data_IF_956467078915
#
_entry.id   IF_956467078915
#
_cell.length_a   1.000
_cell.length_b   1.000
_cell.length_c   1.000
_cell.angle_alpha   90.00
_cell.angle_beta   90.00
_cell.angle_gamma   90.00
#
_symmetry.space_group_name_H-M   'P 1'
#
loop_
_entity.id
_entity.type
_entity.pdbx_description
1 polymer ?
#
# COMPACT_ATOMS: atom_id res chain seq x y z
N UNK A 1 4.79 39.08 -38.17
CA UNK A 1 4.34 37.89 -37.21
C UNK A 1 5.56 36.97 -37.17
N UNK A 2 6.25 37.09 -36.32
CA UNK A 2 7.51 36.07 -36.00
C UNK A 2 7.31 34.31 -36.19
N UNK A 3 7.28 34.04 -36.76
CA UNK A 3 7.26 32.86 -36.91
C UNK A 3 7.93 31.90 -36.15
N UNK A 4 6.87 30.57 -35.92
CA UNK A 4 7.72 29.68 -34.71
C UNK A 4 8.65 29.02 -35.02
N UNK A 5 10.04 28.91 -34.51
CA UNK A 5 11.12 28.35 -34.92
C UNK A 5 11.22 27.31 -34.34
N UNK A 6 11.61 26.34 -35.32
CA UNK A 6 11.66 24.80 -34.77
C UNK A 6 13.10 24.02 -35.24
N UNK A 7 13.51 22.82 -34.25
CA UNK A 7 14.61 21.76 -34.22
C UNK A 7 13.83 20.91 -34.45
N UNK A 8 14.21 20.31 -35.16
CA UNK A 8 13.64 18.36 -35.65
C UNK A 8 14.47 18.01 -34.97
N UNK A 9 14.72 16.53 -34.29
CA UNK A 9 14.87 15.75 -33.69
C UNK A 9 14.44 14.30 -34.05
N UNK A 10 16.09 13.85 -35.14
CA UNK A 10 15.31 12.51 -35.39
C UNK A 10 15.06 12.69 -37.01
N UNK A 11 16.25 11.94 -38.00
CA UNK A 11 16.07 12.19 -39.30
C UNK A 11 16.22 10.75 -40.45
N UNK A 12 15.01 10.12 -39.70
CA UNK A 12 14.68 8.57 -40.01
C UNK A 12 13.44 8.72 -41.11
N UNK A 13 13.25 7.42 -41.11
CA UNK A 13 12.05 7.26 -42.05
C UNK A 13 11.20 7.71 -41.86
N UNK A 14 10.78 8.60 -40.52
CA UNK A 14 9.49 9.07 -40.13
C UNK A 14 9.34 10.07 -40.07
N UNK A 15 10.52 11.16 -40.11
CA UNK A 15 10.77 12.27 -40.65
C UNK A 15 10.66 12.61 -42.45
N UNK A 16 11.54 11.76 -42.72
CA UNK A 16 11.38 11.53 -44.75
C UNK A 16 9.61 11.51 -45.01
N UNK A 17 9.31 10.69 -44.30
CA UNK A 17 7.50 10.34 -44.64
C UNK A 17 6.86 11.83 -44.08
N UNK A 18 6.83 13.03 -43.53
CA UNK A 18 6.31 13.80 -42.65
C UNK A 18 6.73 14.80 -43.50
N UNK A 19 8.10 15.01 -44.51
CA UNK A 19 8.74 16.10 -44.91
C UNK A 19 8.10 17.24 -45.28
N UNK A 20 6.87 16.90 -46.13
CA UNK A 20 6.25 17.72 -46.68
C UNK A 20 5.18 18.24 -45.89
N UNK A 21 5.09 18.13 -44.69
CA UNK A 21 3.96 18.58 -44.10
C UNK A 21 4.32 19.72 -42.91
N UNK A 22 6.15 19.41 -42.59
CA UNK A 22 6.36 20.79 -41.97
C UNK A 22 6.50 22.07 -42.68
N UNK A 23 6.35 23.05 -42.01
CA UNK A 23 6.73 24.12 -42.92
C UNK A 23 8.06 24.41 -42.82
N UNK A 24 9.00 24.71 -43.80
CA UNK A 24 10.40 24.51 -44.12
C UNK A 24 10.40 26.15 -43.47
N UNK A 25 9.58 27.07 -43.71
CA UNK A 25 10.28 28.50 -43.04
C UNK A 25 10.73 28.80 -41.47
N UNK A 26 10.24 27.52 -40.72
CA UNK A 26 9.86 27.11 -38.97
C UNK A 26 11.31 26.46 -38.95
N UNK A 27 11.84 25.79 -39.70
CA UNK A 27 12.48 24.65 -39.49
C UNK A 27 13.80 25.25 -39.60
N UNK A 28 14.63 25.73 -38.23
CA UNK A 28 16.51 26.39 -38.48
C UNK A 28 17.20 25.50 -38.38
N UNK A 29 16.42 23.77 -37.58
CA UNK A 29 17.90 23.17 -37.96
C UNK A 29 17.24 21.65 -37.56
N UNK A 30 18.16 20.47 -38.21
CA UNK A 30 18.65 19.08 -37.70
C UNK A 30 19.20 18.38 -36.81
N UNK A 31 18.66 17.45 -36.28
CA UNK A 31 19.62 17.12 -35.50
C UNK A 31 19.32 15.55 -35.46
N UNK A 32 20.33 14.65 -34.96
CA UNK A 32 20.11 12.73 -35.20
C UNK A 32 21.14 12.47 -34.06
N UNK A 33 21.54 11.58 -33.02
CA UNK A 33 22.35 11.00 -32.51
C UNK A 33 23.33 9.84 -33.26
N UNK A 34 23.21 9.89 -34.43
CA UNK A 34 23.55 8.68 -35.44
C UNK A 34 24.00 9.51 -37.07
N UNK A 35 24.06 10.48 -37.17
CA UNK A 35 23.67 11.26 -38.38
C UNK A 35 24.31 12.77 -38.76
N UNK A 36 25.97 12.32 -38.28
CA UNK A 36 26.96 13.73 -38.19
C UNK A 36 27.46 13.42 -39.63
N UNK A 37 27.61 12.30 -40.60
CA UNK A 37 28.33 12.24 -41.34
C UNK A 37 27.77 12.56 -42.79
N UNK A 38 26.06 12.89 -42.68
CA UNK A 38 25.00 13.35 -43.73
C UNK A 38 25.63 15.00 -44.20
N UNK A 39 26.34 15.30 -44.06
CA UNK A 39 27.33 16.67 -44.10
C UNK A 39 27.05 17.76 -43.50
N UNK A 40 26.91 19.17 -44.46
CA UNK A 40 26.49 20.14 -43.40
C UNK A 40 25.38 20.48 -43.60
N UNK A 41 24.06 19.89 -44.18
CA UNK A 41 23.12 19.71 -44.93
C UNK A 41 22.12 18.43 -44.91
N UNK A 42 20.81 18.71 -44.85
CA UNK A 42 19.93 17.54 -44.76
C UNK A 42 18.68 17.81 -45.55
N UNK A 43 18.33 17.51 -46.45
CA UNK A 43 17.26 18.27 -46.90
C UNK A 43 16.75 19.35 -47.11
N UNK A 44 18.12 20.68 -47.43
CA UNK A 44 18.05 21.82 -47.13
C UNK A 44 18.43 22.13 -45.87
N UNK A 45 18.36 22.04 -44.74
CA UNK A 45 18.33 22.50 -43.19
C UNK A 45 19.68 22.09 -42.90
N UNK A 46 19.85 23.32 -42.05
CA UNK A 46 21.09 23.29 -41.00
C UNK A 46 20.97 21.15 -40.28
N UNK A 47 22.58 20.49 -40.63
CA UNK A 47 22.39 19.26 -40.03
C UNK A 47 23.62 20.03 -38.39
N UNK A 48 22.87 19.76 -37.44
CA UNK A 48 23.87 20.29 -35.73
C UNK A 48 23.82 18.99 -34.92
N UNK A 49 24.51 18.89 -34.03
CA UNK A 49 24.78 17.98 -33.36
C UNK A 49 23.67 18.26 -32.19
N UNK A 50 23.17 16.86 -30.85
CA UNK A 50 22.34 17.31 -29.99
C UNK A 50 23.10 18.10 -28.88
N UNK A 51 24.43 18.33 -28.79
CA UNK A 51 24.86 19.56 -27.78
C UNK A 51 24.70 21.05 -28.34
N UNK A 52 25.06 21.37 -29.83
CA UNK A 52 24.92 22.10 -30.42
C UNK A 52 23.42 23.50 -30.39
N UNK A 53 22.05 22.50 -30.35
CA UNK A 53 20.34 22.98 -29.75
C UNK A 53 20.63 23.93 -28.60
N UNK A 54 21.46 24.29 -27.33
CA UNK A 54 21.66 25.02 -26.43
C UNK A 54 22.03 26.56 -27.15
N UNK A 55 22.66 26.37 -28.10
CA UNK A 55 23.68 27.73 -28.56
C UNK A 55 22.55 28.51 -29.55
N UNK A 56 21.34 27.90 -30.45
CA UNK A 56 20.14 28.56 -30.78
C UNK A 56 19.30 28.80 -30.30
N UNK A 57 18.28 29.60 -31.15
CA UNK A 57 17.09 30.48 -30.63
C UNK A 57 16.20 29.53 -30.89
N UNK A 58 15.82 28.79 -30.48
CA UNK A 58 14.07 28.12 -31.14
C UNK A 58 12.88 28.02 -29.56
N UNK A 59 12.23 27.77 -30.57
CA UNK A 59 10.08 27.85 -29.55
C UNK A 59 10.43 26.07 -29.31
N UNK A 60 10.45 25.48 -30.22
CA UNK A 60 10.44 23.91 -29.79
C UNK A 60 11.21 23.23 -30.76
N UNK A 61 11.75 21.82 -30.10
CA UNK A 61 12.09 20.91 -30.60
C UNK A 61 11.04 19.85 -30.84
N UNK A 62 11.14 19.00 -32.22
CA UNK A 62 10.22 17.99 -32.32
C UNK A 62 10.88 16.93 -32.65
N UNK A 63 10.42 16.23 -32.08
CA UNK A 63 11.17 14.57 -31.42
C UNK A 63 10.13 14.00 -32.95
N UNK A 64 10.90 13.39 -34.27
CA UNK A 64 10.56 12.77 -35.44
C UNK A 64 10.85 11.41 -35.34
N UNK A 65 10.53 10.53 -34.54
CA UNK A 65 11.38 8.96 -34.65
C UNK A 65 10.26 8.24 -33.80
N UNK A 66 10.31 7.17 -33.63
CA UNK A 66 9.66 5.78 -33.15
C UNK A 66 9.56 5.91 -31.78
N UNK A 67 9.07 5.05 -30.66
CA UNK A 67 8.57 5.46 -29.38
C UNK A 67 9.71 4.88 -28.86
N UNK A 68 10.47 3.88 -28.95
CA UNK A 68 11.73 3.31 -27.72
C UNK A 68 12.86 4.45 -28.51
N UNK A 69 13.12 5.05 -29.19
CA UNK A 69 13.97 5.87 -29.64
C UNK A 69 13.49 7.64 -29.63
N UNK A 70 12.07 7.88 -29.17
CA UNK A 70 11.98 8.88 -29.01
C UNK A 70 11.98 9.21 -27.27
N UNK A 71 11.42 8.15 -26.43
CA UNK A 71 12.15 7.89 -24.81
C UNK A 71 13.42 8.34 -24.56
N UNK A 72 13.91 7.64 -25.48
CA UNK A 72 15.76 7.90 -25.30
C UNK A 72 16.26 9.29 -25.62
N UNK A 73 15.72 9.94 -26.64
CA UNK A 73 16.07 11.27 -26.92
C UNK A 73 14.97 11.99 -25.60
N UNK A 74 14.26 11.87 -25.68
CA UNK A 74 13.93 12.76 -24.81
C UNK A 74 14.33 12.80 -23.12
N UNK A 75 14.61 11.63 -22.69
CA UNK A 75 15.58 11.85 -21.86
C UNK A 75 17.01 12.07 -21.77
N UNK A 76 17.11 12.28 -22.45
CA UNK A 76 18.72 12.65 -23.12
C UNK A 76 18.51 14.40 -23.21
N UNK A 77 17.19 14.74 -23.76
CA UNK A 77 17.22 16.74 -23.70
C UNK A 77 17.16 16.81 -22.82
N UNK A 78 15.94 16.21 -21.47
CA UNK A 78 15.38 16.59 -20.45
C UNK A 78 16.55 16.43 -19.00
N UNK A 79 17.51 15.13 -19.17
CA UNK A 79 18.76 14.78 -18.38
C UNK A 79 20.17 15.56 -18.49
N UNK A 80 20.28 15.43 -19.78
CA UNK A 80 22.09 15.49 -20.77
C UNK A 80 22.01 16.80 -20.42
N UNK A 81 20.77 17.15 -21.42
CA UNK A 81 20.81 18.43 -22.02
C UNK A 81 19.94 19.29 -21.31
N UNK A 82 19.45 19.67 -20.00
CA UNK A 82 18.13 19.98 -19.12
C UNK A 82 17.85 20.99 -20.35
N UNK A 83 17.30 20.32 -21.08
CA UNK A 83 15.90 21.69 -22.08
C UNK A 83 14.82 21.39 -21.47
N UNK A 84 14.40 22.62 -21.39
CA UNK A 84 12.56 22.48 -20.48
C UNK A 84 11.98 21.73 -21.35
N UNK A 85 11.17 20.87 -20.60
CA UNK A 85 10.60 19.54 -21.45
C UNK A 85 9.26 20.20 -21.74
N UNK A 86 9.16 21.83 -21.16
CA UNK A 86 7.93 22.84 -22.08
C UNK A 86 8.45 22.90 -23.58
N UNK A 87 9.61 22.92 -24.22
CA UNK A 87 10.25 23.06 -25.28
C UNK A 87 10.13 21.68 -25.93
N UNK A 88 9.68 20.59 -25.35
CA UNK A 88 9.84 19.42 -26.34
C UNK A 88 8.52 18.63 -27.08
N UNK A 89 7.96 18.63 -27.93
CA UNK A 89 7.01 17.19 -28.22
C UNK A 89 6.88 16.51 -29.12
N UNK A 90 6.41 15.46 -29.33
CA UNK A 90 6.53 14.89 -30.43
C UNK A 90 5.99 15.15 -31.80
N UNK A 91 6.22 14.65 -32.95
CA UNK A 91 6.04 14.58 -34.40
C UNK A 91 4.71 14.62 -34.26
N UNK A 92 3.77 13.57 -33.85
CA UNK A 92 2.15 13.65 -33.78
C UNK A 92 1.56 14.88 -32.97
N UNK A 93 2.41 15.22 -31.87
CA UNK A 93 1.39 16.54 -30.82
C UNK A 93 1.67 17.89 -32.00
N UNK A 94 3.27 18.00 -32.53
CA UNK A 94 3.16 19.11 -33.69
C UNK A 94 2.41 19.10 -34.60
N UNK A 95 1.83 18.24 -35.29
CA UNK A 95 0.69 17.82 -36.63
C UNK A 95 -0.56 17.84 -35.97
N UNK A 96 -0.90 17.95 -34.70
CA UNK A 96 -2.44 18.27 -33.72
C UNK A 96 -2.79 16.72 -33.98
N UNK A 97 -2.24 15.30 -34.27
CA UNK A 97 -2.50 13.65 -34.02
C UNK A 97 -2.95 13.58 -32.70
N UNK A 98 -3.25 12.69 -32.40
CA UNK A 98 -3.23 12.33 -31.23
C UNK A 98 -1.98 11.54 -30.70
N UNK A 99 -0.98 12.13 -29.87
CA UNK A 99 -0.09 10.74 -29.70
C UNK A 99 0.21 10.12 -29.57
N UNK A 100 0.86 9.14 -29.60
CA UNK A 100 1.11 7.62 -29.23
C UNK A 100 1.51 7.76 -28.17
N UNK A 101 0.99 7.82 -26.77
CA UNK A 101 1.08 7.36 -25.61
C UNK A 101 0.30 6.51 -24.84
N UNK A 102 -0.39 6.09 -25.51
CA UNK A 102 -1.72 5.04 -24.32
C UNK A 102 -0.30 4.10 -23.94
N UNK A 103 0.40 3.61 -24.08
CA UNK A 103 1.80 2.94 -23.55
C UNK A 103 2.14 3.39 -22.00
N UNK A 104 2.52 4.65 -22.46
CA UNK A 104 3.12 5.62 -21.59
C UNK A 104 2.41 5.38 -20.11
N UNK A 105 1.35 5.52 -20.03
CA UNK A 105 -0.02 5.37 -19.04
C UNK A 105 0.15 3.90 -18.21
N UNK A 106 0.14 3.10 -19.27
CA UNK A 106 -0.01 1.87 -18.39
C UNK A 106 1.09 1.16 -18.07
N UNK A 107 1.81 1.36 -18.91
CA UNK A 107 3.49 1.18 -18.33
C UNK A 107 4.11 1.68 -16.78
N UNK A 108 3.36 3.43 -16.61
CA UNK A 108 3.22 3.68 -15.46
C UNK A 108 2.72 3.40 -14.46
N UNK A 109 1.32 2.80 -14.92
CA UNK A 109 0.53 2.07 -13.98
C UNK A 109 0.93 0.93 -13.65
N UNK A 110 1.55 0.34 -14.49
CA UNK A 110 2.64 -0.89 -14.15
C UNK A 110 3.29 -1.38 -12.84
N UNK A 111 3.91 0.12 -13.06
CA UNK A 111 5.41 0.25 -12.55
C UNK A 111 4.55 0.93 -10.72
N UNK A 112 3.49 1.43 -10.94
CA UNK A 112 2.58 1.27 -9.32
C UNK A 112 2.15 0.39 -8.98
N UNK A 113 1.66 -0.66 -9.54
CA UNK A 113 1.62 -2.33 -9.11
C UNK A 113 -0.26 -1.96 -9.32
N UNK A 114 -0.34 -0.92 -10.54
CA UNK A 114 -1.91 -0.95 -10.51
C UNK A 114 -2.19 -1.93 -11.68
N UNK A 115 -3.03 -2.94 -11.70
CA UNK A 115 -3.34 -3.78 -12.28
C UNK A 115 -4.37 -3.66 -13.09
N UNK A 116 -5.51 -2.59 -12.28
CA UNK A 116 -6.90 -2.77 -12.50
C UNK A 116 -7.29 -0.91 -12.49
N UNK A 117 -7.87 -0.66 -13.69
CA UNK A 117 -8.21 0.74 -13.68
C UNK A 117 -10.12 0.62 -14.59
N UNK A 118 -10.45 1.74 -13.32
CA UNK A 118 -11.71 2.22 -14.16
C UNK A 118 -11.84 3.03 -15.18
N UNK A 119 -12.31 2.75 -16.25
CA UNK A 119 -11.95 3.81 -17.28
C UNK A 119 -13.08 5.03 -17.69
N UNK A 120 -13.59 5.18 -16.10
CA UNK A 120 -15.37 6.17 -16.35
C UNK A 120 -15.46 6.95 -17.38
N UNK A 121 -14.69 7.65 -18.33
CA UNK A 121 -15.02 8.17 -19.37
C UNK A 121 -14.82 7.93 -20.56
N UNK A 122 -14.55 6.41 -20.56
CA UNK A 122 -13.58 6.36 -22.28
C UNK A 122 -12.45 6.58 -22.48
N UNK A 123 -11.76 7.38 -21.54
CA UNK A 123 -10.61 8.31 -21.78
C UNK A 123 -9.66 7.64 -22.95
N UNK A 124 -9.45 5.96 -22.54
CA UNK A 124 -9.01 5.33 -23.72
C UNK A 124 -9.38 5.52 -24.81
N UNK A 125 -10.90 5.19 -24.97
CA UNK A 125 -11.19 5.02 -26.17
C UNK A 125 -11.13 6.69 -27.36
N UNK A 126 -11.33 7.34 -26.62
CA UNK A 126 -10.92 8.94 -26.72
C UNK A 126 -9.36 9.65 -27.25
N UNK A 127 -8.90 8.66 -26.64
CA UNK A 127 -7.61 8.94 -27.33
C UNK A 127 -6.58 7.54 -28.38
N UNK A 128 -7.39 6.87 -29.02
CA UNK A 128 -7.38 6.04 -29.62
C UNK A 128 -7.07 4.68 -29.14
N UNK A 129 -7.20 4.49 -28.01
CA UNK A 129 -6.54 3.07 -27.36
C UNK A 129 -7.60 2.35 -27.38
N UNK A 130 -7.42 1.22 -28.49
CA UNK A 130 -8.43 0.26 -28.39
C UNK A 130 -8.62 -1.02 -27.75
N UNK A 131 -6.85 -1.53 -27.40
CA UNK A 131 -6.83 -2.51 -27.00
C UNK A 131 -5.25 -2.48 -26.13
N UNK A 132 -5.25 -3.71 -25.17
CA UNK A 132 -3.93 -3.79 -24.43
C UNK A 132 -2.91 -4.48 -25.49
N UNK A 133 -2.89 -4.95 -26.21
CA UNK A 133 -2.12 -4.88 -27.34
C UNK A 133 -1.48 -4.26 -28.18
N UNK A 134 -0.24 -3.77 -28.40
CA UNK A 134 0.67 -2.71 -28.76
C UNK A 134 1.22 -3.22 -30.46
N UNK A 135 1.44 -2.49 -31.41
CA UNK A 135 1.33 -2.40 -33.35
C UNK A 135 2.23 -4.05 -33.08
N UNK A 136 3.49 -4.41 -31.87
CA UNK A 136 4.07 -5.02 -32.59
C UNK A 136 3.57 -6.53 -32.08
N UNK A 137 2.10 -6.42 -31.40
CA UNK A 137 1.98 -7.69 -30.47
C UNK A 137 2.50 -8.24 -29.65
N UNK A 138 3.07 -7.24 -28.54
CA UNK A 138 3.17 -7.36 -26.82
C UNK A 138 1.47 -6.97 -26.61
N UNK A 139 1.33 -7.99 -25.64
CA UNK A 139 0.33 -7.60 -24.59
C UNK A 139 0.49 -7.04 -23.29
N UNK A 140 -0.45 -6.23 -22.92
CA UNK A 140 -0.62 -5.49 -21.38
C UNK A 140 -1.41 -6.30 -20.72
N UNK A 141 -1.58 -7.26 -20.65
CA UNK A 141 -2.88 -8.56 -20.40
C UNK A 141 -2.90 -8.66 -18.80
N UNK A 142 -1.99 -8.12 -17.99
CA UNK A 142 -1.86 -7.73 -16.53
C UNK A 142 -2.47 -6.71 -16.22
N UNK A 143 -2.92 -5.44 -17.46
CA UNK A 143 -3.93 -4.50 -16.81
C UNK A 143 -5.44 -4.71 -17.43
N UNK A 144 -6.17 -4.58 -16.20
CA UNK A 144 -7.96 -4.95 -16.81
C UNK A 144 -8.58 -3.65 -16.74
N UNK A 145 -9.25 -2.94 -17.86
CA UNK A 145 -9.45 -1.40 -17.74
C UNK A 145 -11.05 -1.77 -17.78
N UNK A 146 -11.88 -2.47 -16.82
CA UNK A 146 -13.42 -2.72 -16.42
C UNK A 146 -14.08 -1.32 -16.28
N UNK A 147 -15.26 -1.72 -15.20
CA UNK A 147 -16.48 -1.48 -14.87
C UNK A 147 -15.44 -1.03 -13.66
N UNK A 148 -16.23 0.04 -12.89
CA UNK A 148 -16.04 0.44 -11.54
C UNK A 148 -15.74 -0.08 -10.34
N UNK A 149 -16.38 -1.28 -10.44
CA UNK A 149 -16.73 -2.32 -9.13
C UNK A 149 -15.40 -3.24 -8.69
N UNK A 150 -14.48 -3.38 -9.65
CA UNK A 150 -13.61 -4.38 -9.20
C UNK A 150 -12.36 -3.51 -9.76
N UNK A 151 -12.13 -2.44 -9.40
CA UNK A 151 -10.53 -1.66 -10.16
C UNK A 151 -10.22 -0.93 -8.55
N UNK A 152 -8.67 -1.51 -8.87
CA UNK A 152 -7.62 -0.76 -7.80
C UNK A 152 -7.72 1.08 -8.06
N UNK A 153 -7.90 1.33 -9.47
CA UNK A 153 -7.87 2.51 -9.49
C UNK A 153 -8.79 2.69 -10.67
N UNK A 154 -8.66 4.43 -10.64
CA UNK A 154 -9.79 5.14 -11.38
C UNK A 154 -9.26 6.68 -12.13
N UNK A 155 -9.19 6.35 -13.63
CA UNK A 155 -8.73 7.37 -14.64
C UNK A 155 -10.14 8.30 -14.42
N UNK A 156 -9.73 9.71 -13.79
CA UNK A 156 -11.06 10.49 -13.66
C UNK A 156 -10.88 11.69 -14.64
N UNK A 157 -9.79 11.49 -15.60
CA UNK A 157 -10.00 12.33 -17.30
C UNK A 157 -8.38 13.61 -16.95
N UNK A 158 -8.62 14.45 -17.89
CA UNK A 158 -7.37 15.34 -18.06
C UNK A 158 -7.87 16.75 -17.20
N UNK A 159 -7.27 16.98 -16.37
CA UNK A 159 -6.68 18.49 -15.69
C UNK A 159 -6.13 19.10 -16.45
N UNK A 160 -6.30 20.88 -16.30
CA UNK A 160 -5.57 21.46 -16.80
C UNK A 160 -4.29 22.48 -15.96
N UNK A 161 -4.82 22.81 -14.57
CA UNK A 161 -4.90 23.38 -13.83
C UNK A 161 -5.20 23.04 -12.14
N UNK A 162 -4.82 23.83 -11.09
CA UNK A 162 -5.32 23.25 -9.69
C UNK A 162 -6.49 23.34 -9.45
N UNK A 163 -7.66 24.52 -10.26
CA UNK A 163 -8.96 24.72 -10.22
C UNK A 163 -9.68 23.59 -10.82
N UNK A 164 -9.13 23.20 -11.98
CA UNK A 164 -9.71 22.13 -12.71
C UNK A 164 -9.67 20.49 -11.90
N UNK A 165 -8.47 20.40 -11.24
CA UNK A 165 -8.41 19.23 -10.35
C UNK A 165 -9.41 19.10 -9.15
N UNK A 166 -9.42 20.36 -8.29
CA UNK A 166 -10.46 20.16 -7.02
C UNK A 166 -11.35 20.57 -7.59
N UNK A 167 -12.16 20.85 -8.25
CA UNK A 167 -13.52 21.02 -9.23
C UNK A 167 -13.47 19.44 -9.47
N UNK A 168 -12.83 18.60 -10.15
CA UNK A 168 -13.15 16.94 -10.09
C UNK A 168 -12.94 16.24 -8.83
N UNK A 169 -12.21 16.56 -7.85
CA UNK A 169 -12.13 15.77 -6.49
C UNK A 169 -13.44 15.99 -6.08
N UNK A 170 -13.61 17.22 -5.56
CA UNK A 170 -14.86 18.45 -4.90
C UNK A 170 -16.41 17.47 -5.73
N UNK A 171 -16.18 16.78 -7.32
CA UNK A 171 -17.41 16.12 -7.64
C UNK A 171 -17.54 14.73 -7.36
N UNK A 172 -16.02 14.12 -7.31
CA UNK A 172 -16.05 13.11 -7.05
C UNK A 172 -16.33 12.70 -5.30
N UNK A 173 -16.12 13.17 -4.24
CA UNK A 173 -16.35 13.25 -3.01
C UNK A 173 -17.31 13.47 -2.58
N UNK A 174 -18.57 14.66 -3.38
CA UNK A 174 -19.49 14.84 -2.83
C UNK A 174 -20.65 13.78 -3.21
N UNK A 175 -20.12 13.27 -4.37
CA UNK A 175 -20.92 12.35 -4.74
C UNK A 175 -21.85 11.53 -3.63
N UNK A 176 -22.79 10.86 -3.14
CA UNK A 176 -23.67 10.27 -2.23
C UNK A 176 -23.04 9.10 -1.80
N UNK A 177 -22.75 8.29 -2.76
CA UNK A 177 -22.28 7.20 -2.47
C UNK A 177 -20.80 7.28 -2.60
N UNK A 178 -19.98 6.91 -1.59
CA UNK A 178 -18.70 6.13 -1.51
C UNK A 178 -17.43 5.58 -2.06
N UNK A 179 -17.20 6.76 -3.21
CA UNK A 179 -16.13 6.42 -3.90
C UNK A 179 -14.93 6.56 -3.41
N UNK A 180 -14.98 7.39 -2.38
CA UNK A 180 -13.51 7.59 -1.60
C UNK A 180 -12.72 6.36 -0.80
N UNK A 181 -14.10 5.40 -0.95
CA UNK A 181 -13.31 4.08 0.12
C UNK A 181 -12.93 2.87 -1.28
N UNK A 182 -13.16 3.07 -2.36
CA UNK A 182 -13.53 2.37 -3.36
C UNK A 182 -11.93 1.99 -3.91
N UNK A 183 -11.19 3.16 -4.37
CA UNK A 183 -9.93 2.92 -5.19
C UNK A 183 -9.18 3.79 -4.48
N UNK A 184 -8.14 2.54 -4.78
CA UNK A 184 -6.32 3.24 -3.87
C UNK A 184 -5.87 4.25 -4.18
N UNK A 185 -6.42 4.05 -6.10
CA UNK A 185 -5.40 4.98 -6.71
C UNK A 185 -6.16 6.20 -7.62
N UNK A 186 -6.34 7.30 -7.76
CA UNK A 186 -7.00 8.29 -8.39
C UNK A 186 -5.70 9.11 -9.69
N UNK A 187 -6.02 8.45 -10.30
CA UNK A 187 -5.56 9.56 -11.70
C UNK A 187 -6.27 10.34 -12.36
N UNK A 188 -4.95 11.52 -12.82
CA UNK A 188 -5.24 12.25 -13.89
C UNK A 188 -4.13 12.70 -14.64
N UNK A 189 -5.17 12.76 -16.08
CA UNK A 189 -4.23 13.18 -16.79
C UNK A 189 -3.92 14.75 -16.88
N UNK A 190 -2.67 14.99 -17.56
CA UNK A 190 -2.55 17.00 -17.64
C UNK A 190 -2.47 16.93 -18.89
N UNK A 191 -3.27 18.15 -19.34
CA UNK A 191 -3.75 18.47 -20.83
C UNK A 191 -2.68 20.08 -20.97
N UNK A 192 -2.15 19.60 -20.85
CA UNK A 192 -1.10 21.60 -21.51
C UNK A 192 -0.42 21.36 -22.54
N UNK A 193 -0.70 21.88 -23.81
CA UNK A 193 -0.22 22.95 -24.58
C UNK A 193 0.40 24.05 -23.93
N UNK A 194 1.53 23.48 -23.64
CA UNK A 194 2.95 24.44 -23.15
C UNK A 194 2.61 24.86 -21.28
N UNK A 195 3.78 24.55 -20.54
CA UNK A 195 4.19 25.21 -19.28
C UNK A 195 4.04 24.27 -17.83
N UNK A 196 5.30 23.93 -17.47
CA UNK A 196 5.12 23.69 -15.74
C UNK A 196 4.44 22.67 -15.92
N UNK A 197 5.12 21.39 -14.68
CA UNK A 197 4.51 20.53 -13.90
C UNK A 197 3.62 20.82 -13.59
N UNK A 198 1.95 20.44 -13.28
CA UNK A 198 0.76 20.77 -11.94
C UNK A 198 1.82 20.78 -10.92
N UNK A 199 1.63 21.58 -9.84
CA UNK A 199 2.36 21.89 -8.14
C UNK A 199 1.43 21.52 -7.23
N UNK A 200 0.01 20.33 -7.41
CA UNK A 200 -0.63 20.50 -6.27
C UNK A 200 0.11 20.18 -5.06
N UNK A 201 -1.07 20.60 -4.18
CA UNK A 201 -0.21 20.79 -2.62
C UNK A 201 -0.96 19.49 -2.24
N UNK A 202 0.12 18.43 -1.33
CA UNK A 202 -0.16 17.75 -0.85
C UNK A 202 -1.63 17.27 -0.31
N UNK A 203 -2.27 16.18 -0.42
CA UNK A 203 -3.92 16.29 -0.07
C UNK A 203 -3.65 15.09 0.88
N UNK A 204 -4.41 15.41 2.29
CA UNK A 204 -4.20 15.47 3.68
C UNK A 204 -5.24 13.59 3.23
N UNK A 205 -4.46 12.50 3.70
CA UNK A 205 -4.74 10.90 3.42
C UNK A 205 -4.20 10.67 2.30
N UNK A 206 -3.74 11.14 1.61
CA UNK A 206 -3.05 10.55 -0.14
C UNK A 206 -1.87 10.54 -0.35
N UNK A 207 -1.08 9.92 -0.53
CA UNK A 207 0.46 10.40 -1.03
C UNK A 207 0.17 11.21 -2.71
N UNK A 208 0.73 11.80 -3.28
CA UNK A 208 1.01 12.29 -4.75
C UNK A 208 2.03 11.57 -4.73
N UNK A 209 1.94 11.37 -6.22
CA UNK A 209 3.04 11.46 -7.16
C UNK A 209 2.99 11.88 -9.02
N UNK A 210 4.30 12.51 -8.80
CA UNK A 210 4.07 13.12 -10.46
C UNK A 210 4.80 12.52 -11.31
N UNK A 211 4.02 12.10 -12.56
CA UNK A 211 4.80 11.13 -13.46
C UNK A 211 4.79 12.31 -15.00
N UNK A 212 6.14 12.48 -15.77
CA UNK A 212 6.06 12.93 -16.80
C UNK A 212 6.79 12.67 -17.90
N UNK A 213 6.66 12.57 -18.83
CA UNK A 213 7.08 11.92 -20.20
C UNK A 213 6.71 12.66 -21.71
N UNK A 214 7.36 12.02 -22.78
CA UNK A 214 6.84 12.38 -23.79
C UNK A 214 5.61 12.99 -24.38
N UNK A 215 5.05 13.76 -23.93
CA UNK A 215 3.10 14.12 -24.20
C UNK A 215 2.14 13.59 -23.17
N UNK A 216 2.94 13.01 -22.35
CA UNK A 216 2.12 11.81 -20.82
C UNK A 216 2.46 13.07 -19.61
N UNK A 217 1.81 13.66 -18.86
CA UNK A 217 1.63 14.06 -18.00
C UNK A 217 0.69 13.60 -16.60
N UNK A 218 1.03 12.84 -15.41
CA UNK A 218 -0.04 12.18 -14.68
C UNK A 218 0.45 12.98 -13.43
N UNK A 219 -0.97 13.01 -12.40
CA UNK A 219 -0.83 13.63 -11.12
C UNK A 219 -1.78 12.32 -10.22
N UNK A 220 -1.13 11.20 -9.97
CA UNK A 220 -1.62 10.19 -8.85
C UNK A 220 -1.80 10.25 -7.73
N UNK A 221 -2.72 10.14 -7.24
CA UNK A 221 -3.10 10.21 -5.55
C UNK A 221 -3.32 8.90 -4.99
N UNK A 222 -1.96 8.71 -4.39
CA UNK A 222 -2.08 6.88 -3.69
C UNK A 222 -2.64 7.10 -2.40
N UNK A 223 -3.91 6.64 -2.09
CA UNK A 223 -4.79 6.52 -0.84
C UNK A 223 -3.92 6.28 0.15
N UNK A 224 -3.34 6.75 1.51
CA UNK A 224 -2.96 6.38 2.80
C UNK A 224 -3.97 5.17 3.20
N UNK A 225 -3.48 3.97 3.69
CA UNK A 225 -4.12 3.01 4.52
C UNK A 225 -4.32 2.91 5.43
N UNK A 226 -5.57 2.93 5.78
CA UNK A 226 -6.11 3.65 7.44
C UNK A 226 -5.41 2.67 8.56
N UNK A 227 -4.58 2.83 9.67
CA UNK A 227 -4.11 2.42 10.69
C UNK A 227 -5.06 2.51 11.92
N UNK A 228 -5.53 1.42 12.74
CA UNK A 228 -6.13 1.72 13.62
C UNK A 228 -4.94 0.30 14.55
N UNK A 229 -4.83 0.68 15.85
CA UNK A 229 -3.89 -0.38 16.87
C UNK A 229 -4.84 -0.51 18.17
N UNK A 230 -5.57 -1.53 18.04
CA UNK A 230 -6.96 -1.22 19.11
C UNK A 230 -5.42 -2.12 20.52
N UNK A 231 -6.01 -1.53 21.40
CA UNK A 231 -5.76 -1.03 22.98
C UNK A 231 -6.64 -1.96 23.77
N UNK A 232 -5.98 -3.47 23.89
CA UNK A 232 -7.14 -4.55 24.91
C UNK A 232 -6.61 -4.34 25.76
N UNK A 233 -8.00 -3.80 27.14
CA UNK A 233 -7.86 -3.32 28.54
C UNK A 233 -9.32 -3.71 28.98
N UNK A 234 -9.36 -4.26 30.08
CA UNK A 234 -10.61 -4.18 31.35
C UNK A 234 -10.46 -3.25 32.30
N UNK A 235 -9.38 -2.51 32.52
CA UNK A 235 -9.15 -1.50 33.30
C UNK A 235 -9.07 -0.33 33.25
N UNK A 236 -9.26 1.18 33.60
CA UNK A 236 -8.96 2.32 33.07
C UNK A 236 -6.81 2.23 33.44
N UNK A 237 -6.61 3.43 32.21
CA UNK A 237 -5.66 3.20 31.76
C UNK A 237 -5.27 4.66 31.37
N UNK A 238 -3.89 5.24 31.06
CA UNK A 238 -3.30 6.45 30.41
C UNK A 238 -3.18 5.91 29.56
N UNK A 239 -4.39 6.54 28.18
CA UNK A 239 -4.42 6.03 26.57
C UNK A 239 -3.58 6.89 25.80
N UNK A 240 -2.74 6.61 24.87
CA UNK A 240 -1.80 7.39 24.11
C UNK A 240 -2.73 8.65 23.45
N UNK A 241 -2.03 9.63 23.80
CA UNK A 241 -2.45 10.85 22.60
C UNK A 241 -2.15 10.69 21.13
N UNK A 242 -2.89 9.66 20.91
CA UNK A 242 -2.88 9.28 19.56
C UNK A 242 -3.77 8.96 18.63
N UNK A 243 -4.31 9.08 17.51
CA UNK A 243 -5.57 9.16 17.51
C UNK A 243 -5.74 7.22 16.47
N UNK A 244 -4.15 6.74 16.23
CA UNK A 244 -4.37 5.62 16.02
C UNK A 244 -4.45 4.43 16.73
N UNK A 245 -4.28 4.89 17.86
CA UNK A 245 -4.53 4.07 19.18
C UNK A 245 -6.12 3.71 19.70
N UNK A 246 -6.56 3.14 19.50
CA UNK A 246 -8.39 2.74 19.66
C UNK A 246 -8.43 1.93 21.03
N UNK A 247 -9.05 2.35 22.15
CA UNK A 247 -8.84 1.32 23.32
C UNK A 247 -10.34 0.25 23.18
N UNK A 248 -10.13 -0.89 23.49
CA UNK A 248 -11.27 -1.85 23.16
C UNK A 248 -11.03 -2.72 24.44
N UNK A 249 -12.45 -2.33 25.22
CA UNK A 249 -13.03 -2.75 26.32
C UNK A 249 -13.10 -4.11 26.51
N UNK A 250 -12.76 -4.96 27.33
CA UNK A 250 -12.99 -6.26 27.05
C UNK A 250 -13.94 -6.62 28.50
N UNK A 251 -14.83 -7.95 27.91
CA UNK A 251 -15.57 -8.18 29.83
C UNK A 251 -16.72 -7.37 30.09
N UNK A 252 -17.41 -7.82 30.92
CA UNK A 252 -18.54 -7.44 31.03
C UNK A 252 -18.39 -6.45 31.97
N UNK A 253 -17.56 -5.94 32.75
CA UNK A 253 -17.37 -4.85 33.97
C UNK A 253 -17.41 -3.22 33.38
N UNK A 254 -18.79 -2.37 33.66
CA UNK A 254 -18.66 -1.34 32.80
C UNK A 254 -18.74 -0.02 33.99
N UNK A 255 -17.66 0.34 34.71
CA UNK A 255 -17.40 1.31 35.57
C UNK A 255 -16.07 1.84 35.05
N UNK A 256 -16.39 2.88 33.95
CA UNK A 256 -15.17 3.13 33.31
C UNK A 256 -14.39 4.24 33.23
N UNK A 257 -13.49 5.39 32.87
CA UNK A 257 -13.57 6.84 32.88
C UNK A 257 -12.88 7.46 31.98
N UNK A 258 -12.75 6.38 31.20
CA UNK A 258 -12.08 6.68 29.72
C UNK A 258 -13.23 6.42 28.41
N UNK A 259 -12.46 6.94 27.39
CA UNK A 259 -13.49 6.56 25.99
C UNK A 259 -12.61 5.19 25.72
N UNK A 260 -13.54 4.30 25.04
CA UNK A 260 -13.83 3.02 24.88
C UNK A 260 -14.61 2.18 23.59
N UNK A 261 -14.12 1.43 22.63
CA UNK A 261 -14.92 0.68 22.58
C UNK A 261 -15.49 -0.85 22.89
N UNK A 262 -16.48 -0.82 22.87
CA UNK A 262 -17.28 -2.26 23.21
C UNK A 262 -17.13 -3.38 22.51
N UNK A 263 -16.74 -4.83 22.88
CA UNK A 263 -17.27 -5.93 22.72
C UNK A 263 -18.69 -5.99 21.80
N UNK A 264 -19.46 -5.13 21.31
CA UNK A 264 -20.96 -5.62 20.47
C UNK A 264 -21.09 -5.50 19.26
N UNK A 265 -22.13 -6.13 18.99
CA UNK A 265 -22.10 -6.92 18.19
C UNK A 265 -22.14 -8.57 17.43
N UNK A 266 -21.01 -9.06 16.24
CA UNK A 266 -20.65 -10.61 16.33
C UNK A 266 -19.28 -10.84 17.33
N UNK A 267 -19.59 -11.14 18.56
CA UNK A 267 -18.65 -10.97 19.66
C UNK A 267 -18.48 -12.41 19.98
N UNK A 268 -17.62 -12.99 20.63
CA UNK A 268 -17.33 -14.09 21.84
C UNK A 268 -16.93 -14.00 23.14
N UNK A 269 -17.70 -12.59 23.57
CA UNK A 269 -16.89 -11.95 25.01
C UNK A 269 -17.36 -12.94 26.09
N UNK A 270 -18.64 -13.41 25.91
CA UNK A 270 -19.03 -14.78 26.52
C UNK A 270 -17.60 -15.98 27.03
N UNK A 271 -16.45 -15.94 26.41
CA UNK A 271 -15.63 -16.68 26.41
C UNK A 271 -14.40 -15.56 27.26
N UNK A 272 -14.36 -14.95 27.33
CA UNK A 272 -12.94 -14.21 28.01
C UNK A 272 -12.16 -14.51 28.99
N UNK A 273 -13.30 -15.23 30.37
CA UNK A 273 -12.27 -15.84 31.22
C UNK A 273 -11.10 -17.22 30.89
N UNK A 274 -12.01 -17.71 29.75
CA UNK A 274 -11.22 -18.61 28.90
C UNK A 274 -10.26 -18.41 28.22
N UNK A 275 -9.71 -17.22 27.30
CA UNK A 275 -8.98 -17.11 26.39
C UNK A 275 -8.65 -15.49 26.54
N UNK A 276 -9.08 -14.61 27.38
CA UNK A 276 -8.78 -13.36 27.46
C UNK A 276 -8.74 -12.11 26.26
N UNK A 277 -7.78 -11.80 26.04
CA UNK A 277 -7.64 -10.93 24.93
C UNK A 277 -7.71 -11.28 23.36
N UNK A 278 -8.04 -13.00 23.37
CA UNK A 278 -8.31 -13.12 22.50
C UNK A 278 -9.92 -13.21 21.69
N UNK A 279 -10.58 -12.57 22.60
CA UNK A 279 -12.36 -12.03 22.29
C UNK A 279 -12.27 -10.62 22.06
N UNK A 280 -11.24 -9.89 22.59
CA UNK A 280 -11.09 -8.52 21.59
C UNK A 280 -10.01 -8.59 20.21
N UNK A 281 -9.42 -9.49 20.01
CA UNK A 281 -9.00 -9.98 19.09
C UNK A 281 -10.17 -10.76 17.63
N UNK A 282 -10.92 -11.06 18.26
CA UNK A 282 -12.14 -11.92 17.22
C UNK A 282 -13.15 -10.48 17.18
N UNK A 283 -13.21 -10.05 18.05
CA UNK A 283 -14.01 -8.32 17.62
C UNK A 283 -13.36 -7.59 16.55
N UNK A 284 -11.92 -7.42 16.76
CA UNK A 284 -11.35 -6.79 15.90
C UNK A 284 -11.51 -7.46 14.69
N UNK A 285 -11.29 -8.36 14.51
CA UNK A 285 -11.46 -9.07 13.34
C UNK A 285 -13.15 -9.28 12.42
N UNK A 286 -13.72 -9.19 13.04
CA UNK A 286 -15.21 -8.96 12.64
C UNK A 286 -15.32 -7.66 12.06
N UNK A 287 -14.94 -6.65 13.04
CA UNK A 287 -15.75 -4.84 13.04
C UNK A 287 -14.36 -3.91 12.65
N UNK A 288 -13.38 -4.27 12.42
CA UNK A 288 -12.11 -3.45 12.11
C UNK A 288 -12.21 -3.39 10.19
N UNK A 289 -12.21 -2.23 9.88
CA UNK A 289 -12.51 -1.66 8.52
C UNK A 289 -11.27 -1.33 7.83
N UNK A 290 -10.39 -0.80 8.73
CA UNK A 290 -8.56 0.05 8.29
C UNK A 290 -8.24 -1.40 7.48
N UNK A 291 -7.18 -1.16 6.46
CA UNK A 291 -6.33 -1.46 5.84
C UNK A 291 -5.20 -2.36 6.95
N UNK A 292 -4.38 -1.34 7.67
CA UNK A 292 -3.61 -1.83 8.51
C UNK A 292 -4.28 -1.89 10.42
N UNK A 293 -3.87 -3.02 10.72
CA UNK A 293 -4.97 -3.27 11.88
C UNK A 293 -3.94 -3.79 12.88
N UNK A 294 -4.06 -3.56 14.68
CA UNK A 294 -3.09 -4.34 15.19
C UNK A 294 -3.87 -4.49 16.03
N UNK A 295 -2.71 -5.09 17.71
CA UNK A 295 -3.39 -5.59 18.91
C UNK A 295 -2.36 -4.83 20.13
N UNK A 296 -2.96 -4.04 21.05
CA UNK A 296 -1.81 -4.10 21.98
C UNK A 296 -2.48 -4.04 23.26
N UNK A 297 -1.38 -4.55 24.03
CA UNK A 297 -2.54 -4.41 25.64
C UNK A 297 -1.88 -3.02 26.41
N UNK A 298 -3.12 -2.36 27.11
CA UNK A 298 -3.15 -1.33 27.84
C UNK A 298 -1.98 -1.13 28.40
N UNK A 299 -0.96 -1.63 28.98
CA UNK A 299 0.17 -1.58 29.55
C UNK A 299 1.96 -1.90 28.62
N UNK A 300 1.29 -2.18 27.53
CA UNK A 300 2.19 -3.16 26.74
C UNK A 300 2.07 -2.40 25.05
N UNK A 301 2.88 -1.70 24.97
CA UNK A 301 2.96 -0.82 23.31
C UNK A 301 3.97 -1.21 22.56
N UNK A 302 4.16 -1.11 21.09
CA UNK A 302 5.33 -1.42 20.03
C UNK A 302 6.28 -0.15 20.42
N UNK A 303 7.34 0.11 20.22
CA UNK A 303 8.42 1.05 19.90
C UNK A 303 9.68 0.56 19.24
N UNK A 304 9.96 1.76 18.57
CA UNK A 304 11.64 1.47 17.81
C UNK A 304 12.30 0.98 18.64
N UNK A 305 13.49 -0.05 18.28
CA UNK A 305 14.46 -0.60 18.82
C UNK A 305 15.46 0.14 19.93
N UNK A 306 15.47 1.62 18.66
CA UNK A 306 16.52 2.66 20.01
C UNK A 306 15.64 3.58 20.15
N UNK A 307 13.97 3.48 20.02
CA UNK A 307 12.83 4.82 20.01
C UNK A 307 12.37 4.42 21.95
N UNK A 308 12.23 5.63 22.40
CA UNK A 308 11.91 6.23 23.97
C UNK A 308 10.19 6.21 23.55
N UNK A 309 9.34 6.67 22.32
CA UNK A 309 8.22 6.83 22.15
C UNK A 309 6.99 5.47 21.75
N UNK A 310 6.37 5.40 21.51
CA UNK A 310 4.85 4.58 20.98
C UNK A 310 5.32 4.82 19.47
N UNK A 311 5.02 3.64 18.97
CA UNK A 311 5.21 3.79 17.67
C UNK A 311 3.98 3.98 16.99
N UNK A 312 4.58 5.56 15.84
CA UNK A 312 3.84 6.64 15.33
C UNK A 312 3.26 5.70 14.31
N UNK A 313 2.38 6.52 13.37
CA UNK A 313 1.64 6.01 12.25
C UNK A 313 2.60 5.80 11.02
N UNK A 314 3.70 6.60 10.72
CA UNK A 314 4.51 7.06 10.16
C UNK A 314 5.55 5.58 9.99
N UNK A 315 5.66 5.09 10.90
CA UNK A 315 6.70 4.07 11.73
C UNK A 315 6.18 2.41 11.42
N UNK A 316 4.78 2.40 11.69
CA UNK A 316 4.34 1.86 11.28
C UNK A 316 3.98 1.22 9.67
N UNK A 317 3.94 2.59 9.13
CA UNK A 317 3.67 2.24 7.76
C UNK A 317 5.08 1.90 7.14
N UNK A 318 6.03 2.63 7.18
CA UNK A 318 7.42 2.39 7.40
C UNK A 318 8.14 0.73 7.31
N UNK A 319 7.38 0.03 8.24
CA UNK A 319 7.56 -1.01 8.98
C UNK A 319 7.52 -2.08 7.85
N UNK A 320 5.77 -1.88 7.40
CA UNK A 320 4.85 -2.46 6.76
C UNK A 320 5.53 -2.51 5.21
N UNK A 321 5.76 -1.69 4.94
CA UNK A 321 6.42 -1.38 3.49
C UNK A 321 7.40 -2.36 3.03
N UNK A 322 7.73 -3.00 4.18
CA UNK A 322 9.00 -4.38 3.89
C UNK A 322 9.10 -5.48 4.29
N UNK A 323 7.72 -5.20 4.99
CA UNK A 323 7.47 -6.59 6.13
C UNK A 323 5.66 -6.86 5.89
N UNK A 324 5.65 -8.23 6.49
CA UNK A 324 3.67 -8.09 6.29
C UNK A 324 3.34 -8.30 7.57
N UNK A 325 4.34 -8.18 8.68
CA UNK A 325 3.63 -8.53 10.42
C UNK A 325 4.98 -8.01 10.95
N UNK A 326 4.25 -6.77 11.82
CA UNK A 326 5.53 -6.37 13.04
C UNK A 326 4.55 -7.43 14.49
N UNK A 327 5.92 -7.99 14.97
CA UNK A 327 5.52 -8.68 16.33
C UNK A 327 6.10 -8.41 17.29
N UNK A 328 5.67 -8.83 18.57
CA UNK A 328 6.81 -8.32 19.68
C UNK A 328 8.29 -9.50 19.52
N UNK A 329 9.54 -8.81 20.12
CA UNK A 329 10.76 -9.29 20.43
C UNK A 329 10.79 -10.89 20.90
N UNK A 330 10.87 -12.13 20.05
CA UNK A 330 11.24 -13.70 20.50
C UNK A 330 11.90 -13.29 21.87
N UNK A 331 11.10 -14.39 22.62
CA UNK A 331 11.27 -14.87 23.70
C UNK A 331 11.63 -16.38 24.01
N UNK A 332 12.99 -16.41 24.62
CA UNK A 332 13.43 -17.88 24.78
C UNK A 332 13.12 -18.33 26.33
N UNK A 333 12.61 -19.64 26.22
CA UNK A 333 12.45 -20.88 27.31
C UNK A 333 13.34 -21.86 27.80
N UNK A 334 14.66 -21.39 27.12
CA UNK A 334 15.83 -22.14 27.00
C UNK A 334 16.21 -22.04 29.00
N UNK A 335 16.49 -23.16 28.99
CA UNK A 335 16.50 -24.78 28.64
C UNK A 335 15.34 -25.69 28.30
N UNK A 336 14.09 -25.01 29.07
CA UNK A 336 12.89 -25.54 28.86
C UNK A 336 12.11 -25.36 27.50
N UNK A 337 11.59 -26.10 27.03
CA UNK A 337 10.52 -26.43 25.86
C UNK A 337 9.40 -25.56 26.28
N UNK A 338 8.94 -24.78 25.50
CA UNK A 338 7.54 -23.85 25.55
C UNK A 338 7.01 -24.90 26.29
N UNK A 339 6.30 -25.76 25.61
CA UNK A 339 5.26 -27.31 26.51
C UNK A 339 5.63 -26.80 27.96
N UNK A 340 6.84 -27.49 28.07
CA UNK A 340 7.30 -27.46 29.41
C UNK A 340 7.43 -26.09 30.47
N UNK A 341 7.35 -25.12 29.85
CA UNK A 341 7.34 -23.64 30.35
C UNK A 341 5.92 -23.49 30.62
N UNK A 342 5.19 -23.71 29.29
CA UNK A 342 3.52 -23.34 29.92
C UNK A 342 2.62 -24.01 31.08
N UNK A 343 3.40 -25.76 31.11
CA UNK A 343 3.11 -26.51 32.20
C UNK A 343 3.52 -25.97 33.08
N UNK A 344 4.67 -25.82 33.53
CA UNK A 344 5.06 -25.73 34.77
C UNK A 344 4.02 -24.09 35.34
N UNK A 345 3.86 -22.98 34.29
CA UNK A 345 3.34 -21.77 34.99
C UNK A 345 1.53 -21.98 35.04
N UNK A 346 1.37 -23.31 35.38
CA UNK A 346 -0.30 -23.40 35.88
C UNK A 346 -0.57 -24.73 36.22
N UNK A 347 -1.92 -24.94 36.98
CA UNK A 347 -2.07 -26.70 37.07
C UNK A 347 -1.99 -27.40 35.88
N UNK A 348 -1.42 -28.68 36.80
CA UNK A 348 -1.12 -29.25 35.45
C UNK A 348 -2.29 -30.42 34.59
N UNK A 349 -3.04 -30.45 35.59
CA UNK A 349 -4.36 -30.81 34.87
C UNK A 349 -4.90 -30.44 34.20
N UNK A 350 -4.81 -28.56 34.03
CA UNK A 350 -5.66 -27.39 33.20
C UNK A 350 -4.51 -27.75 32.29
N UNK A 351 -3.39 -27.56 31.80
CA UNK A 351 -2.29 -27.42 30.81
C UNK A 351 -2.73 -28.74 30.55
N UNK A 352 -2.74 -30.06 30.82
CA UNK A 352 -2.64 -31.64 29.98
C UNK A 352 -4.13 -31.26 29.08
N UNK A 353 -5.62 -30.64 29.70
CA UNK A 353 -6.79 -31.09 29.26
C UNK A 353 -6.79 -29.66 28.42
N UNK A 354 -6.02 -28.58 28.54
CA UNK A 354 -6.30 -27.64 27.09
C UNK A 354 -5.46 -27.86 26.14
N UNK A 355 -3.89 -28.60 26.48
CA UNK A 355 -3.28 -28.89 24.80
C UNK A 355 -4.05 -30.43 24.39
N UNK A 356 -4.92 -31.12 25.10
CA UNK A 356 -5.54 -31.87 24.66
C UNK A 356 -6.35 -31.58 23.56
N UNK A 357 -7.10 -30.33 24.13
CA UNK A 357 -8.35 -29.60 23.50
C UNK A 357 -8.10 -29.12 21.89
N UNK A 358 -7.12 -28.49 22.46
CA UNK A 358 -6.14 -27.99 21.26
C UNK A 358 -5.77 -28.67 20.15
N UNK A 359 -5.13 -29.75 20.60
CA UNK A 359 -4.79 -30.83 19.60
C UNK A 359 -6.18 -31.20 19.18
N UNK A 360 -7.00 -31.10 19.64
CA UNK A 360 -7.95 -32.42 18.78
C UNK A 360 -8.77 -31.39 17.83
N UNK A 361 -8.54 -30.38 18.23
CA UNK A 361 -9.00 -28.72 17.16
C UNK A 361 -8.04 -28.97 16.21
N UNK A 362 -7.04 -29.02 16.09
CA UNK A 362 -6.04 -28.87 15.31
C UNK A 362 -6.23 -29.63 14.18
N UNK A 363 -6.19 -30.93 14.90
CA UNK A 363 -6.81 -32.18 14.00
C UNK A 363 -7.89 -32.81 13.22
N UNK A 364 -9.33 -32.27 13.89
CA UNK A 364 -10.22 -32.11 13.42
C UNK A 364 -10.72 -30.45 11.89
N UNK A 365 -10.01 -29.69 12.25
CA UNK A 365 -10.12 -28.46 11.58
C UNK A 365 -9.25 -28.06 10.55
N UNK A 366 -8.01 -28.17 11.01
CA UNK A 366 -6.25 -27.58 10.61
C UNK A 366 -5.32 -28.73 10.96
N UNK A 367 -5.52 -30.17 10.24
CA UNK A 367 -4.86 -31.18 10.37
C UNK A 367 -3.56 -30.82 9.73
N UNK A 368 -2.86 -29.91 8.89
CA UNK A 368 -1.76 -29.57 8.38
C UNK A 368 -1.33 -28.84 9.29
N UNK A 369 -1.25 -28.66 10.60
CA UNK A 369 -0.75 -27.66 11.00
C UNK A 369 -0.09 -28.69 12.93
N UNK A 370 -0.25 -29.95 12.60
CA UNK A 370 -0.06 -30.74 13.83
C UNK A 370 1.62 -30.53 13.67
N UNK A 371 2.04 -30.86 12.62
CA UNK A 371 3.46 -30.85 12.73
C UNK A 371 3.98 -29.46 13.26
N UNK A 372 3.67 -28.62 12.92
CA UNK A 372 3.89 -26.97 13.22
C UNK A 372 3.70 -26.88 14.63
N UNK A 373 2.20 -27.24 14.90
CA UNK A 373 2.29 -27.35 16.82
C UNK A 373 3.31 -28.12 17.23
N UNK A 374 3.57 -29.18 16.52
CA UNK A 374 4.87 -29.77 17.78
C UNK A 374 6.11 -29.28 17.80
N UNK A 375 6.11 -29.06 16.43
CA UNK A 375 7.62 -28.17 16.48
C UNK A 375 7.75 -27.06 17.58
N UNK A 376 6.95 -26.24 17.23
CA UNK A 376 6.99 -24.58 17.87
C UNK A 376 6.96 -24.86 19.68
N UNK A 377 5.82 -26.21 20.23
CA UNK A 377 5.68 -26.49 21.20
C UNK A 377 7.13 -27.11 22.20
N UNK A 378 7.81 -27.70 20.90
CA UNK A 378 9.28 -28.76 21.70
C UNK A 378 10.07 -27.68 21.52
N UNK A 379 10.14 -26.79 20.56
CA UNK A 379 11.52 -25.46 20.35
C UNK A 379 11.46 -24.41 21.81
N UNK A 380 12.14 -23.26 21.76
CA UNK A 380 12.55 -22.82 22.88
C UNK A 380 12.02 -21.05 22.74
N UNK A 381 11.91 -20.52 21.73
CA UNK A 381 11.44 -19.34 21.12
C UNK A 381 10.06 -18.88 20.90
N UNK A 382 9.19 -18.09 21.46
CA UNK A 382 8.09 -17.47 20.58
C UNK A 382 7.89 -16.18 21.01
N UNK A 383 7.07 -15.86 20.04
CA UNK A 383 6.20 -14.28 20.28
C UNK A 383 5.21 -14.03 21.07
N UNK A 384 5.48 -13.45 22.27
CA UNK A 384 4.78 -13.44 23.23
C UNK A 384 3.37 -12.41 23.12
N UNK A 385 2.52 -12.37 24.33
CA UNK A 385 1.11 -11.47 24.47
C UNK A 385 -0.07 -11.52 23.18
N UNK A 386 0.02 -12.30 22.15
CA UNK A 386 -0.66 -11.94 21.04
C UNK A 386 -0.73 -10.74 20.31
N UNK A 387 0.26 -10.02 20.65
CA UNK A 387 0.69 -8.39 20.33
C UNK A 387 1.35 -8.51 18.51
N UNK A 388 0.69 -7.84 17.72
CA UNK A 388 1.26 -7.70 16.28
C UNK A 388 0.53 -6.29 15.80
N UNK A 389 1.02 -5.80 14.78
CA UNK A 389 0.75 -4.73 13.36
C UNK A 389 0.80 -5.73 12.10
N UNK A 390 -0.17 -5.29 11.50
CA UNK A 390 -0.16 -6.15 10.18
C UNK A 390 -1.53 -5.42 9.00
N UNK A 391 -1.03 -5.53 8.01
CA UNK A 391 -2.33 -5.64 7.00
C UNK A 391 -3.82 -6.66 7.24
N UNK A 392 -4.84 -5.99 7.02
CA UNK A 392 -6.23 -6.51 7.60
C UNK A 392 -6.13 -7.95 6.88
N UNK A 393 -5.83 -8.35 5.82
CA UNK A 393 -6.07 -9.74 5.40
C UNK A 393 -4.91 -10.82 5.78
N UNK A 394 -3.94 -10.21 6.96
CA UNK A 394 -3.09 -11.15 6.85
C UNK A 394 -4.03 -11.32 8.54
N UNK A 395 -4.45 -10.40 9.19
CA UNK A 395 -5.21 -10.92 9.96
C UNK A 395 -6.74 -11.56 9.83
N UNK A 396 -7.03 -11.43 8.90
CA UNK A 396 -8.40 -12.32 8.19
C UNK A 396 -7.97 -13.67 8.15
N UNK A 397 -6.86 -14.19 7.63
CA UNK A 397 -6.39 -15.11 7.60
C UNK A 397 -5.75 -16.30 8.76
N UNK A 398 -5.01 -15.45 9.61
CA UNK A 398 -4.97 -15.47 11.07
C UNK A 398 -6.09 -15.70 11.71
N UNK A 399 -7.11 -15.30 12.41
CA UNK A 399 -7.89 -15.46 12.81
C UNK A 399 -9.32 -16.19 12.45
N UNK A 400 -9.41 -16.58 11.17
CA UNK A 400 -9.83 -17.65 10.77
C UNK A 400 -9.64 -19.12 10.79
N UNK A 401 -8.17 -19.00 10.89
CA UNK A 401 -7.52 -20.48 11.38
C UNK A 401 -7.35 -20.43 13.31
N UNK A 402 -7.22 -19.48 13.67
CA UNK A 402 -7.15 -19.64 15.33
C UNK A 402 -8.18 -19.79 15.97
N UNK A 403 -9.44 -18.94 15.45
CA UNK A 403 -11.04 -19.09 15.99
C UNK A 403 -11.49 -20.51 15.62
N UNK A 404 -11.26 -21.36 14.50
CA UNK A 404 -11.26 -22.52 13.97
C UNK A 404 -10.52 -23.60 15.17
N UNK A 405 -9.75 -23.20 16.00
CA UNK A 405 -9.33 -24.24 17.21
C UNK A 405 -9.50 -23.41 18.24
N UNK A 406 -9.80 -22.51 18.43
CA UNK A 406 -9.78 -22.06 19.54
C UNK A 406 -10.87 -21.68 20.62
N UNK A 407 -12.08 -21.68 19.54
CA UNK A 407 -13.33 -21.38 20.03
C UNK A 407 -13.88 -22.75 20.65
N UNK A 408 -13.99 -24.10 20.20
CA UNK A 408 -14.51 -25.43 19.82
C UNK A 408 -13.34 -26.00 21.17
N UNK A 409 -12.21 -25.32 20.85
CA UNK A 409 -11.18 -25.25 22.58
C UNK A 409 -11.57 -24.83 23.96
N UNK A 410 -12.28 -23.69 23.58
CA UNK A 410 -12.45 -23.21 24.72
C UNK A 410 -14.15 -23.25 25.68
N UNK A 411 -14.98 -23.94 24.43
CA UNK A 411 -16.37 -24.34 24.88
C UNK A 411 -16.24 -25.88 25.21
N UNK A 412 -15.57 -26.41 25.29
CA UNK A 412 -15.02 -28.00 25.70
C UNK A 412 -14.47 -28.00 27.06
N UNK A 413 -13.47 -26.76 27.47
CA UNK A 413 -12.82 -26.65 28.49
C UNK A 413 -13.54 -26.54 29.52
N UNK A 414 -13.50 -27.33 31.03
CA UNK A 414 -14.32 -26.82 31.93
C UNK A 414 -13.56 -26.45 32.89
N UNK A 415 -13.60 -25.22 33.51
CA UNK A 415 -13.15 -24.14 34.11
C UNK A 415 -13.17 -24.46 35.51
N UNK A 416 -14.31 -24.71 35.79
CA UNK A 416 -14.37 -25.18 37.24
C UNK A 416 -13.63 -25.67 37.81
N UNK A 417 -12.95 -27.03 37.92
CA UNK A 417 -11.88 -27.21 38.80
C UNK A 417 -10.62 -26.61 39.36
N UNK A 418 -10.61 -25.18 38.41
CA UNK A 418 -9.13 -24.99 38.87
C UNK A 418 -9.22 -23.56 39.14
N UNK A 419 -8.05 -22.77 39.18
CA UNK A 419 -7.81 -21.44 40.22
C UNK A 419 -7.83 -20.63 38.86
N UNK A 420 -8.06 -19.44 39.20
CA UNK A 420 -8.24 -18.15 38.39
C UNK A 420 -7.10 -17.80 37.07
N UNK A 421 -5.49 -18.25 37.79
CA UNK A 421 -4.88 -18.24 36.93
C UNK A 421 -5.31 -19.36 35.35
N UNK A 422 -5.47 -20.74 36.14
CA UNK A 422 -5.53 -21.54 35.16
C UNK A 422 -7.13 -21.88 34.67
N UNK A 423 -7.56 -21.56 34.75
CA UNK A 423 -8.95 -21.15 34.18
C UNK A 423 -8.60 -20.38 32.38
N UNK A 424 -7.84 -19.65 32.39
CA UNK A 424 -7.30 -18.99 31.20
C UNK A 424 -6.51 -20.17 30.02
N UNK A 425 -5.97 -21.25 30.66
CA UNK A 425 -5.51 -22.43 30.18
C UNK A 425 -5.43 -22.19 28.42
N UNK A 426 -6.90 -22.08 27.77
CA UNK A 426 -6.73 -22.45 26.32
C UNK A 426 -6.10 -20.68 25.62
N UNK A 427 -6.28 -19.55 26.64
CA UNK A 427 -5.83 -17.81 26.31
C UNK A 427 -4.48 -18.24 26.24
N UNK A 428 -3.72 -19.34 27.16
CA UNK A 428 -2.13 -19.01 26.84
C UNK A 428 -1.89 -19.90 25.65
N UNK A 429 -2.45 -20.97 25.36
CA UNK A 429 -2.42 -21.67 24.19
C UNK A 429 -2.67 -21.02 23.20
N UNK A 430 -3.29 -20.03 23.18
CA UNK A 430 -3.75 -19.09 21.73
C UNK A 430 -2.70 -17.97 21.58
N UNK A 431 -2.24 -17.47 22.71
CA UNK A 431 -0.46 -17.11 22.80
C UNK A 431 0.52 -17.51 21.99
N UNK A 432 0.73 -18.80 22.05
CA UNK A 432 1.54 -19.92 21.32
C UNK A 432 0.86 -20.06 19.79
N UNK A 433 -0.19 -19.61 19.36
CA UNK A 433 -0.70 -20.22 18.34
C UNK A 433 -0.15 -18.89 17.00
N UNK A 434 0.11 -18.25 17.54
CA UNK A 434 0.22 -17.10 16.90
C UNK A 434 1.86 -17.42 16.30
N UNK A 435 2.85 -18.13 17.44
CA UNK A 435 4.30 -18.13 16.51
C UNK A 435 4.11 -20.17 16.09
N UNK A 436 2.86 -20.31 16.00
CA UNK A 436 2.74 -21.97 14.85
C UNK A 436 2.21 -21.39 13.72
N UNK A 437 1.56 -20.10 13.44
CA UNK A 437 1.09 -19.28 12.05
C UNK A 437 1.83 -18.94 11.83
N UNK A 438 2.51 -18.09 12.56
CA UNK A 438 4.04 -17.64 11.27
C UNK A 438 4.97 -18.31 11.21
N UNK A 439 5.08 -19.91 11.65
CA UNK A 439 6.21 -20.75 11.96
C UNK A 439 5.89 -21.74 10.41
N UNK A 440 4.54 -21.94 10.06
CA UNK A 440 4.25 -22.01 9.10
C UNK A 440 3.73 -21.64 7.46
N UNK A 441 4.17 -20.59 7.64
CA UNK A 441 3.90 -19.71 6.53
C UNK A 441 5.01 -18.74 6.36
N UNK A 442 5.44 -18.19 5.03
CA UNK A 442 6.69 -17.41 4.42
C UNK A 442 6.44 -15.99 5.07
N UNK A 443 5.86 -16.06 5.80
CA UNK A 443 6.17 -14.19 6.16
C UNK A 443 7.34 -13.46 6.34
N UNK A 444 7.48 -12.48 5.79
CA UNK A 444 8.70 -11.14 6.39
C UNK A 444 8.05 -10.55 7.89
N UNK A 445 8.86 -11.15 8.78
CA UNK A 445 8.47 -10.24 10.10
C UNK A 445 9.12 -9.45 10.84
N UNK A 446 8.52 -8.53 11.46
CA UNK A 446 9.43 -7.40 11.92
C UNK A 446 9.23 -7.69 13.62
N UNK A 447 10.08 -7.88 14.12
CA UNK A 447 10.41 -7.84 15.71
C UNK A 447 10.96 -6.46 16.20
N UNK A 448 9.90 -6.12 17.28
CA UNK A 448 10.54 -4.94 17.18
C UNK A 448 9.70 -4.87 19.53
N UNK A 449 10.55 -4.56 20.23
CA UNK A 449 10.65 -4.35 21.56
C UNK A 449 8.95 -3.18 21.73
N UNK A 450 8.23 -3.77 23.09
CA UNK A 450 7.68 -3.06 23.98
C UNK A 450 8.02 -1.91 24.78
N UNK A 451 7.25 -0.97 24.53
CA UNK A 451 7.46 0.27 25.94
C UNK A 451 6.20 -0.48 27.14
N UNK A 452 6.75 -1.12 28.62
CA UNK A 452 6.03 -0.90 29.39
C UNK A 452 5.52 0.39 29.98
N UNK A 453 4.06 0.49 30.51
CA UNK A 453 4.05 2.37 30.31
C UNK A 453 3.15 1.55 31.64
N UNK A 454 3.15 2.36 33.02
CA UNK A 454 2.88 1.83 33.79
C UNK A 454 1.68 2.99 33.96
N UNK A 455 0.14 2.30 33.50
CA UNK A 455 -0.87 3.19 33.20
C UNK A 455 -2.31 3.19 34.13
N UNK A 456 -1.55 2.27 35.42
CA UNK A 456 -2.77 2.50 36.21
C UNK A 456 -3.20 4.00 36.95
N UNK A 457 -4.12 4.78 36.75
CA UNK A 457 -4.39 5.58 37.02
C UNK A 457 -4.61 5.36 39.03
N UNK A 458 -4.09 6.34 40.11
CA UNK A 458 -4.14 5.74 41.16
C UNK A 458 -5.35 6.45 41.30
N UNK A 459 -6.44 5.61 42.12
CA UNK A 459 -7.44 6.36 42.61
C UNK A 459 -7.39 7.30 43.41
N UNK A 460 -7.33 8.38 43.07
CA UNK A 460 -7.01 9.59 43.88
C UNK A 460 -8.76 9.50 44.70
N UNK A 461 -8.15 8.81 46.38
CA UNK A 461 -9.29 8.80 47.26
C UNK A 461 -9.86 10.35 47.14
N UNK A 462 -11.11 10.57 46.83
CA UNK A 462 -11.88 11.71 47.40
C UNK A 462 -12.22 11.49 48.77
#
# INVERSE_FOLDING_TARGET
MVGEKIIVFGMGNIFQRRLKQFDFAKVIAVTDNHAFDKGEKYFGFQVIRPEEIRTLEYDFIVICTGYMIAKEIYVQLTETLQIPESQIMSEKRYFEEIPWEPRSLLESCRNFGIHSIANSKKYFYSHGILSNTNVMGEEFTDITWEKREKSKAILLGEVRDEASLECILDKFEAKKYSYKNIFKFLIFTVNKFGHERLKVKTREGYFTHYIGGLDLQLVIFQKQEAVSIYVATHKDYNAPNSDIYVTLWLGSKQNNNISYLKEDGDNISYLNQKINECTGLYWMWKHANEEIVGLNHYRRFFKLSNGENLLSEKEVRFCLEEYDIIVVNATSTYPMTISKHLESSMDVKAFNRAKQLVINAIMKWQPDYIESFIEVMDGYAFFPCNMFITKKEVLDRYCEWLFSIIIPAAENFDETPYDDYSKRAIGFFAERLLTVWLYKHDYCIKELPILLNDTTLEKVCQ
#
